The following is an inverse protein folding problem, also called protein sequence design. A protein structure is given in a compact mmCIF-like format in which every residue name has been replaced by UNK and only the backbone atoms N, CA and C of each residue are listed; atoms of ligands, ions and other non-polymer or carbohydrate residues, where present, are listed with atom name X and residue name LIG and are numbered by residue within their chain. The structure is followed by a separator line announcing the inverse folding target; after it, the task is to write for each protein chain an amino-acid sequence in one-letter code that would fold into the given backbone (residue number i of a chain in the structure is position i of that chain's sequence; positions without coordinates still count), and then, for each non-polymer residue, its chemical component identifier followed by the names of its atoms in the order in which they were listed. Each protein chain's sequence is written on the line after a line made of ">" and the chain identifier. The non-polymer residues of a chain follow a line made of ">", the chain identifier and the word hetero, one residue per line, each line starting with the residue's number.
data_IF_567621279492
#
_entry.id   IF_567621279492
#
_cell.length_a   1.000
_cell.length_b   1.000
_cell.length_c   1.000
_cell.angle_alpha   90.00
_cell.angle_beta   90.00
_cell.angle_gamma   90.00
#
_symmetry.space_group_name_H-M   'P 1'
#
loop_
_entity.id
_entity.type
_entity.pdbx_description
1 polymer ?
#
# COMPACT_ATOMS: atom_id res chain seq x y z
N UNK A 1 -16.00 -31.91 -0.31
CA UNK A 1 -16.03 -31.38 1.32
C UNK A 1 -15.43 -29.88 0.69
N UNK A 2 -16.40 -29.18 0.94
CA UNK A 2 -16.53 -27.52 0.16
C UNK A 2 -15.82 -26.90 1.35
N UNK A 3 -14.32 -26.99 1.30
CA UNK A 3 -13.36 -26.43 2.01
C UNK A 3 -14.00 -24.47 1.77
N UNK A 4 -14.91 -24.03 2.96
CA UNK A 4 -15.15 -22.91 3.06
C UNK A 4 -13.99 -22.08 4.04
N UNK A 5 -12.54 -21.64 3.49
CA UNK A 5 -11.87 -21.67 4.43
C UNK A 5 -12.61 -19.98 5.55
N UNK A 6 -12.43 -19.76 6.75
CA UNK A 6 -12.71 -18.82 7.50
C UNK A 6 -12.24 -17.41 7.04
N UNK A 7 -12.82 -16.43 5.99
CA UNK A 7 -11.74 -15.70 6.04
C UNK A 7 -11.67 -14.57 6.78
N UNK A 8 -12.25 -15.01 8.69
CA UNK A 8 -11.80 -13.71 9.78
C UNK A 8 -10.96 -15.13 10.97
N UNK A 9 -10.17 -16.13 9.98
CA UNK A 9 -8.77 -17.04 10.85
C UNK A 9 -7.90 -16.46 10.68
N UNK A 10 -6.95 -16.06 11.77
CA UNK A 10 -5.74 -14.60 11.14
C UNK A 10 -4.67 -16.41 10.98
N UNK A 11 -4.90 -17.28 11.92
CA UNK A 11 -4.19 -18.64 11.35
C UNK A 11 -3.93 -19.55 10.15
N UNK A 12 -5.16 -18.87 9.57
CA UNK A 12 -5.85 -19.84 8.10
C UNK A 12 -5.53 -18.93 7.31
N UNK A 13 -5.48 -17.64 7.04
CA UNK A 13 -5.16 -16.63 6.31
C UNK A 13 -3.59 -16.08 6.66
N UNK A 14 -2.66 -16.61 5.57
CA UNK A 14 -1.24 -16.31 5.54
C UNK A 14 -0.67 -14.93 5.07
N UNK A 15 -1.50 -14.12 4.38
CA UNK A 15 -1.48 -12.99 4.19
C UNK A 15 -1.51 -11.71 5.45
N UNK A 16 -2.29 -11.87 6.63
CA UNK A 16 -1.78 -11.52 7.86
C UNK A 16 -0.68 -11.47 8.46
N UNK A 17 0.44 -12.09 7.72
CA UNK A 17 1.64 -12.21 8.23
C UNK A 17 2.47 -11.04 7.36
N UNK A 18 2.31 -10.58 6.78
CA UNK A 18 2.39 -9.01 5.89
C UNK A 18 1.90 -7.84 6.61
N UNK A 19 0.80 -8.15 7.50
CA UNK A 19 -0.02 -6.63 7.97
C UNK A 19 -0.33 -6.90 9.35
N UNK A 20 -1.35 -7.54 9.77
CA UNK A 20 -1.44 -7.22 11.13
C UNK A 20 -0.60 -8.01 12.22
N UNK A 21 0.27 -9.41 11.56
CA UNK A 21 1.34 -9.72 12.04
C UNK A 21 2.50 -9.43 12.28
N UNK A 22 2.32 -8.34 11.15
CA UNK A 22 4.20 -7.60 11.59
C UNK A 22 3.51 -5.90 12.51
N UNK A 23 2.57 -5.92 12.60
CA UNK A 23 1.98 -4.42 13.61
C UNK A 23 1.85 -4.99 14.98
N UNK A 24 1.72 -6.19 15.30
CA UNK A 24 1.49 -6.45 16.61
C UNK A 24 2.64 -6.51 17.45
N UNK A 25 2.33 -5.98 18.64
CA UNK A 25 3.08 -5.76 19.21
C UNK A 25 4.46 -4.35 18.91
N UNK A 26 3.99 -4.06 18.24
CA UNK A 26 5.39 -3.13 16.72
C UNK A 26 6.47 -3.79 16.80
N UNK A 27 6.41 -5.28 16.31
CA UNK A 27 7.00 -6.07 16.69
C UNK A 27 8.32 -6.43 15.30
N UNK A 28 7.48 -5.95 14.14
CA UNK A 28 8.60 -5.78 13.15
C UNK A 28 9.74 -4.44 13.06
N UNK A 29 9.01 -3.30 13.17
CA UNK A 29 9.47 -1.41 13.42
C UNK A 29 10.78 -1.92 14.31
N UNK A 30 9.95 -2.89 15.38
CA UNK A 30 11.10 -2.69 16.62
C UNK A 30 12.45 -3.88 16.42
N UNK A 31 12.23 -4.76 15.50
CA UNK A 31 13.18 -5.96 14.79
C UNK A 31 14.12 -5.55 13.63
N UNK A 32 13.62 -4.03 12.98
CA UNK A 32 14.27 -3.32 12.50
C UNK A 32 15.21 -2.04 12.64
N UNK A 33 14.38 -1.61 13.90
CA UNK A 33 14.83 -0.32 14.00
C UNK A 33 15.59 -0.23 15.77
N UNK A 34 15.63 -1.20 16.37
CA UNK A 34 15.84 -1.24 17.87
C UNK A 34 16.93 -0.52 17.83
N UNK A 35 17.96 -1.39 17.69
CA UNK A 35 19.55 -1.47 17.48
C UNK A 35 19.73 -0.19 16.70
N UNK A 36 19.29 0.89 15.98
CA UNK A 36 19.84 1.43 14.86
C UNK A 36 19.51 2.56 15.31
N UNK A 37 18.22 2.91 15.77
CA UNK A 37 17.51 4.27 16.16
C UNK A 37 18.28 5.58 17.01
N UNK A 38 18.86 4.89 17.95
CA UNK A 38 19.80 6.16 18.32
C UNK A 38 20.58 6.71 17.73
N UNK A 39 21.54 6.06 16.81
CA UNK A 39 22.45 6.26 15.94
C UNK A 39 21.94 7.21 14.79
N UNK A 40 20.73 6.56 14.70
CA UNK A 40 20.00 7.82 13.01
C UNK A 40 19.41 8.83 13.40
N UNK A 41 19.21 9.11 14.48
CA UNK A 41 18.40 10.78 15.45
C UNK A 41 19.58 11.08 16.06
N UNK A 42 20.97 10.42 16.07
CA UNK A 42 22.21 11.24 16.64
C UNK A 42 21.80 11.46 18.00
N UNK A 43 20.63 11.03 19.08
CA UNK A 43 20.69 10.83 20.35
C UNK A 43 21.19 9.58 20.77
N UNK A 44 21.74 9.25 21.59
CA UNK A 44 22.19 8.29 22.75
C UNK A 44 21.18 7.69 23.37
N UNK A 45 20.24 8.34 23.74
CA UNK A 45 18.78 8.55 24.77
C UNK A 45 17.63 8.12 23.83
N UNK A 46 17.35 8.48 23.19
CA UNK A 46 16.19 7.57 21.76
C UNK A 46 16.57 6.39 21.86
N UNK A 47 14.96 5.98 22.46
CA UNK A 47 14.75 4.76 21.94
C UNK A 47 13.74 4.39 21.14
N UNK A 48 13.88 3.45 20.13
CA UNK A 48 12.80 3.08 19.09
C UNK A 48 11.14 3.30 19.71
N UNK A 49 10.83 2.59 20.65
CA UNK A 49 9.29 3.10 21.64
C UNK A 49 9.45 4.74 21.86
N UNK A 50 10.07 5.53 21.92
CA UNK A 50 10.63 6.79 21.75
C UNK A 50 10.03 7.46 20.95
N UNK A 51 10.92 7.21 19.63
CA UNK A 51 10.60 7.44 18.28
C UNK A 51 9.27 7.59 18.39
N UNK A 52 8.62 6.57 17.86
CA UNK A 52 6.74 6.29 17.29
C UNK A 52 6.39 7.00 18.36
N UNK A 53 6.84 8.43 19.84
CA UNK A 53 5.44 8.96 20.26
C UNK A 53 5.97 10.47 20.06
N UNK A 54 7.23 10.40 19.10
CA UNK A 54 7.33 11.59 18.57
C UNK A 54 6.83 12.35 17.61
N UNK A 55 6.08 13.96 17.85
CA UNK A 55 5.05 14.46 16.24
C UNK A 55 6.11 14.24 15.04
N UNK A 56 4.76 14.51 14.19
CA UNK A 56 5.32 14.65 12.83
C UNK A 56 5.22 15.94 12.31
N UNK A 57 6.04 16.43 11.23
CA UNK A 57 6.00 17.02 10.30
C UNK A 57 6.30 16.79 9.26
N UNK A 58 5.32 16.42 7.90
CA UNK A 58 5.87 15.84 6.64
C UNK A 58 5.01 17.14 5.71
N UNK A 59 5.82 17.81 5.16
CA UNK A 59 6.22 18.46 4.22
C UNK A 59 5.20 19.86 4.32
N UNK A 60 5.81 20.56 5.96
CA UNK A 60 5.03 21.16 6.46
C UNK A 60 3.58 21.34 7.19
N UNK A 61 3.01 19.97 6.68
CA UNK A 61 1.80 19.07 7.72
C UNK A 61 1.79 18.90 8.78
N UNK A 62 1.28 19.14 9.93
CA UNK A 62 1.72 17.87 11.45
C UNK A 62 0.75 17.36 11.35
N UNK A 63 1.09 16.28 11.40
CA UNK A 63 0.55 14.78 12.01
C UNK A 63 0.54 14.21 13.39
N UNK A 64 -0.22 12.98 13.98
CA UNK A 64 0.33 13.08 14.89
C UNK A 64 1.55 11.95 15.07
N UNK A 65 1.88 11.28 16.10
CA UNK A 65 3.19 10.45 16.21
C UNK A 65 3.08 8.89 15.54
N UNK A 66 4.02 8.53 14.73
CA UNK A 66 3.84 7.24 14.47
C UNK A 66 2.78 6.53 14.64
N UNK A 67 2.81 5.83 16.26
CA UNK A 67 2.60 5.15 17.17
C UNK A 67 0.94 5.28 16.96
N UNK A 68 0.17 6.18 16.86
CA UNK A 68 -1.21 6.84 16.62
C UNK A 68 -1.50 5.97 15.17
N UNK A 69 -0.25 6.20 14.40
CA UNK A 69 -1.10 5.40 12.93
C UNK A 69 -0.63 3.65 13.18
N UNK A 70 0.49 3.37 14.05
CA UNK A 70 0.29 2.09 14.26
C UNK A 70 -0.83 1.47 14.99
N UNK A 71 -1.69 2.10 16.17
CA UNK A 71 -2.71 1.63 16.78
C UNK A 71 -3.85 1.58 16.11
N UNK A 72 -3.89 2.71 15.01
CA UNK A 72 -5.41 2.90 13.91
C UNK A 72 -5.08 1.54 12.77
N UNK A 73 -3.56 1.45 12.50
CA UNK A 73 -3.41 0.01 11.60
C UNK A 73 -3.97 -0.91 11.84
N UNK A 74 -3.08 -0.96 13.61
CA UNK A 74 -3.68 -2.70 14.59
C UNK A 74 -5.30 -2.83 14.33
N UNK A 75 -6.26 -1.69 14.03
CA UNK A 75 -7.58 -1.71 14.48
C UNK A 75 -8.19 -2.04 13.23
N UNK A 76 -7.36 -1.35 11.97
CA UNK A 76 -8.36 -1.44 10.66
C UNK A 76 -7.85 -3.16 9.78
N UNK A 77 -6.41 -3.04 9.89
CA UNK A 77 -5.96 -4.94 9.42
C UNK A 77 -6.08 -5.96 10.37
N UNK A 78 -7.05 -5.73 11.62
CA UNK A 78 -7.15 -6.47 12.62
C UNK A 78 -8.39 -7.88 11.90
N UNK A 79 -7.96 -8.62 11.48
CA UNK A 79 -9.05 -9.54 10.88
C UNK A 79 -10.36 -9.92 11.67
N UNK A 80 -10.06 -9.43 13.21
CA UNK A 80 -11.07 -10.01 13.90
C UNK A 80 -11.87 -8.69 14.53
N UNK A 81 -12.05 -7.63 14.46
CA UNK A 81 -12.23 -6.15 14.73
C UNK A 81 -13.09 -6.08 13.75
N UNK A 82 -14.24 -5.91 14.68
CA UNK A 82 -15.26 -4.66 13.88
C UNK A 82 -15.14 -3.66 13.70
N UNK A 83 -15.72 -2.96 12.84
CA UNK A 83 -15.54 -1.83 12.04
C UNK A 83 -13.86 -1.60 11.20
N UNK A 84 -13.05 -2.90 10.88
CA UNK A 84 -12.03 -3.40 10.31
C UNK A 84 -12.43 -4.31 9.13
N UNK A 85 -11.01 -4.93 8.96
CA UNK A 85 -11.30 -6.37 7.80
C UNK A 85 -12.19 -7.08 8.19
N UNK A 86 -13.17 -7.66 8.90
CA UNK A 86 -13.88 -8.28 9.65
C UNK A 86 -15.31 -7.84 8.53
N UNK A 87 -15.47 -6.51 8.47
CA UNK A 87 -16.68 -5.67 7.84
C UNK A 87 -16.43 -5.40 6.57
N UNK A 88 -15.24 -6.16 5.64
CA UNK A 88 -15.28 -5.54 4.77
C UNK A 88 -15.55 -7.19 3.63
N UNK A 89 -16.16 -7.03 2.11
CA UNK A 89 -16.09 -8.51 1.58
C UNK A 89 -14.54 -9.04 1.46
N UNK A 90 -14.80 -10.75 1.18
CA UNK A 90 -13.54 -11.27 0.87
C UNK A 90 -13.93 -11.68 -0.21
N UNK A 91 -12.54 -11.83 -0.90
CA UNK A 91 -12.50 -12.64 -2.07
C UNK A 91 -11.30 -13.80 -2.11
N UNK A 92 -11.19 -14.93 -2.64
CA UNK A 92 -10.02 -15.75 -3.44
C UNK A 92 -8.72 -14.28 -4.06
N UNK A 93 -7.73 -14.50 -3.36
CA UNK A 93 -6.94 -13.84 -3.81
C UNK A 93 -5.54 -14.05 -3.50
N UNK A 94 -4.56 -13.50 -4.32
CA UNK A 94 -2.59 -14.02 -4.65
C UNK A 94 -2.40 -14.01 -3.25
N UNK A 95 -2.52 -12.41 -2.42
CA UNK A 95 -1.64 -12.20 -1.31
C UNK A 95 -0.55 -10.94 -1.47
N UNK A 96 0.02 -11.53 -2.78
CA UNK A 96 1.49 -10.67 -3.00
C UNK A 96 1.87 -10.65 -4.73
N UNK A 97 0.80 -10.07 -5.50
CA UNK A 97 0.80 -10.10 -6.58
C UNK A 97 1.28 -8.77 -7.24
N UNK A 98 2.53 -8.87 -7.03
CA UNK A 98 3.09 -7.54 -7.32
C UNK A 98 4.50 -7.97 -8.56
N UNK A 99 4.66 -6.89 -8.74
CA UNK A 99 5.16 -7.14 -10.26
C UNK A 99 6.38 -8.09 -10.35
N UNK A 100 7.09 -8.74 -9.22
CA UNK A 100 8.08 -8.98 -8.32
C UNK A 100 7.42 -11.27 -8.80
N UNK A 101 6.54 -11.16 -8.73
CA UNK A 101 5.71 -12.51 -8.65
C UNK A 101 4.57 -12.02 -10.00
N UNK A 102 5.16 -11.81 -11.00
CA UNK A 102 4.88 -12.19 -12.32
C UNK A 102 5.88 -12.83 -13.51
N UNK A 103 5.29 -13.91 -14.37
CA UNK A 103 6.03 -14.29 -15.53
C UNK A 103 5.99 -13.86 -16.36
N UNK A 104 6.50 -13.68 -17.31
CA UNK A 104 6.14 -13.09 -18.81
C UNK A 104 6.26 -14.10 -19.92
N UNK A 105 6.23 -15.26 -21.04
CA UNK A 105 6.63 -16.21 -22.06
C UNK A 105 6.79 -14.79 -23.03
N UNK A 106 8.34 -15.21 -23.28
CA UNK A 106 9.26 -13.85 -24.38
C UNK A 106 8.47 -14.65 -25.42
N UNK A 107 8.13 -13.65 -27.24
CA UNK A 107 8.17 -13.88 -28.10
C UNK A 107 6.51 -14.71 -28.90
N UNK A 108 5.42 -14.28 -28.62
CA UNK A 108 4.45 -14.65 -28.92
C UNK A 108 3.48 -13.28 -29.16
N UNK A 109 2.03 -13.08 -30.38
CA UNK A 109 1.80 -12.67 -30.77
C UNK A 109 0.85 -11.70 -29.41
N UNK A 110 0.64 -12.53 -28.48
CA UNK A 110 0.29 -12.24 -26.98
C UNK A 110 1.19 -12.48 -25.84
N UNK A 111 1.53 -12.13 -24.87
CA UNK A 111 2.24 -11.91 -23.62
C UNK A 111 1.65 -12.81 -23.04
N UNK A 112 1.94 -13.96 -23.03
CA UNK A 112 1.13 -14.85 -21.95
C UNK A 112 1.90 -14.36 -20.10
N UNK A 113 0.90 -13.97 -19.67
CA UNK A 113 1.19 -13.55 -18.12
C UNK A 113 0.94 -14.81 -17.01
N UNK A 114 1.72 -15.12 -16.51
CA UNK A 114 1.46 -16.04 -15.16
C UNK A 114 1.68 -15.55 -13.67
N UNK A 115 0.47 -15.28 -12.88
CA UNK A 115 0.99 -15.13 -11.33
C UNK A 115 2.37 -16.51 -10.65
N UNK A 116 2.98 -16.08 -10.03
CA UNK A 116 3.98 -16.86 -9.23
C UNK A 116 3.65 -17.03 -7.63
N UNK A 117 4.55 -17.77 -7.00
CA UNK A 117 4.54 -17.60 -5.02
C UNK A 117 3.31 -17.40 -4.64
N UNK A 118 2.42 -18.70 -5.00
CA UNK A 118 1.33 -18.81 -4.02
C UNK A 118 1.10 -18.90 -2.84
N UNK A 119 2.33 -18.56 -1.96
CA UNK A 119 2.61 -19.28 -0.85
C UNK A 119 1.63 -18.59 0.43
N UNK A 120 0.80 -17.21 0.19
CA UNK A 120 0.11 -16.59 0.89
C UNK A 120 -1.50 -16.31 0.00
N UNK A 121 -1.92 -16.88 -0.97
CA UNK A 121 -2.66 -17.21 -1.86
C UNK A 121 -4.28 -17.58 -0.65
N UNK A 122 -5.21 -17.39 -0.77
CA UNK A 122 -6.22 -17.49 0.04
C UNK A 122 -7.21 -16.85 -0.09
N UNK A 123 -8.32 -16.95 0.77
CA UNK A 123 -9.67 -15.95 1.00
C UNK A 123 -9.42 -15.01 1.63
N UNK A 124 -9.54 -13.65 1.66
CA UNK A 124 -8.96 -12.49 2.05
C UNK A 124 -9.45 -11.32 1.43
N UNK A 125 -9.65 -9.82 2.05
CA UNK A 125 -9.93 -8.46 1.44
C UNK A 125 -9.19 -8.29 0.36
N UNK A 126 -9.97 -7.99 -0.44
CA UNK A 126 -9.24 -7.44 -1.74
C UNK A 126 -8.46 -6.26 -1.64
N UNK A 127 -8.75 -5.24 -1.15
CA UNK A 127 -8.03 -4.10 -0.42
C UNK A 127 -6.47 -4.47 0.18
N UNK A 128 -6.30 -5.49 1.17
CA UNK A 128 -5.06 -6.26 1.24
C UNK A 128 -4.13 -6.87 -0.07
N UNK A 129 -4.96 -7.39 -0.77
CA UNK A 129 -4.04 -8.55 -1.80
C UNK A 129 -3.61 -7.17 -2.63
N UNK A 130 -3.91 -6.12 -2.76
CA UNK A 130 -3.62 -5.04 -3.67
C UNK A 130 -2.49 -3.89 -2.97
N UNK A 131 -2.56 -3.96 -1.65
CA UNK A 131 -2.15 -3.10 -1.14
C UNK A 131 0.00 -3.20 -1.70
N UNK A 132 0.20 -4.42 -1.41
CA UNK A 132 1.44 -4.33 -2.06
C UNK A 132 1.97 -4.46 -3.19
N UNK A 133 0.79 -4.74 -4.58
CA UNK A 133 1.35 -4.44 -5.61
C UNK A 133 1.05 -2.96 -6.13
N UNK A 134 0.24 -2.67 -4.99
CA UNK A 134 0.17 -1.00 -5.46
C UNK A 134 1.50 -0.34 -5.08
N UNK A 135 1.93 -0.50 -3.60
CA UNK A 135 3.41 -0.14 -3.19
C UNK A 135 4.40 -0.57 -3.64
N UNK A 136 4.70 -1.40 -3.90
CA UNK A 136 6.03 -2.32 -4.51
C UNK A 136 5.72 -1.95 -5.92
N UNK A 137 4.90 -1.18 -6.69
CA UNK A 137 4.90 -1.34 -8.63
C UNK A 137 4.79 0.19 -8.22
N UNK A 138 3.77 0.98 -8.20
CA UNK A 138 3.69 2.43 -7.78
C UNK A 138 4.67 3.50 -7.16
N UNK A 139 5.42 2.91 -6.01
CA UNK A 139 6.43 3.42 -5.37
C UNK A 139 7.58 2.68 -5.33
N UNK A 140 7.35 2.38 -6.36
CA UNK A 140 8.68 1.58 -6.79
C UNK A 140 10.12 2.18 -6.35
N UNK A 141 10.61 3.60 -6.43
CA UNK A 141 11.75 4.52 -6.67
C UNK A 141 11.52 4.30 -5.08
N UNK A 142 10.71 4.00 -4.23
CA UNK A 142 10.83 4.33 -2.77
C UNK A 142 11.35 3.12 -2.14
N UNK A 143 10.64 2.36 -2.86
CA UNK A 143 10.49 0.95 -2.11
C UNK A 143 11.84 0.32 -2.33
N UNK A 144 12.73 0.14 -3.43
CA UNK A 144 13.43 -0.10 -4.25
C UNK A 144 14.88 1.07 -3.78
N UNK A 145 14.85 1.87 -3.27
CA UNK A 145 16.12 3.08 -3.43
C UNK A 145 16.93 2.33 -3.18
N UNK A 146 17.25 1.64 -2.34
CA UNK A 146 18.30 1.26 -1.31
C UNK A 146 19.23 0.81 -2.55
N UNK A 147 18.34 -0.06 -4.31
CA UNK A 147 19.04 -0.38 -4.94
C UNK A 147 19.52 0.16 -6.43
N UNK A 148 18.47 1.59 -6.16
CA UNK A 148 18.45 2.40 -7.31
C UNK A 148 19.53 3.55 -6.96
N UNK A 149 19.94 4.20 -5.77
CA UNK A 149 20.84 5.06 -5.45
C UNK A 149 21.17 4.57 -4.17
N UNK A 150 22.61 5.28 -3.57
CA UNK A 150 23.49 5.50 -2.32
C UNK A 150 22.29 6.50 -1.82
N UNK A 151 22.24 7.49 -2.11
CA UNK A 151 21.73 8.38 -0.97
C UNK A 151 20.54 9.09 -1.41
N UNK A 152 19.29 9.86 -1.42
CA UNK A 152 18.11 10.29 -1.81
C UNK A 152 18.29 11.88 -1.60
N UNK A 153 19.30 12.15 -0.74
CA UNK A 153 19.53 14.10 -0.02
C UNK A 153 19.76 14.81 -1.28
N UNK A 154 19.19 15.68 -1.58
CA UNK A 154 18.66 16.80 -2.07
C UNK A 154 19.28 17.28 -3.54
N UNK A 155 19.66 16.16 -3.94
CA UNK A 155 19.84 15.98 -5.82
C UNK A 155 19.35 15.16 -6.28
N UNK A 156 18.93 15.70 -7.79
CA UNK A 156 18.29 14.82 -8.47
C UNK A 156 18.95 13.16 -8.49
N UNK A 157 18.51 12.18 -8.61
CA UNK A 157 19.07 10.94 -8.51
C UNK A 157 18.40 9.96 -9.10
N UNK A 158 18.73 8.79 -9.82
CA UNK A 158 17.99 7.74 -10.51
C UNK A 158 17.05 7.82 -9.82
N UNK A 159 16.66 8.00 -8.89
CA UNK A 159 15.00 7.15 -8.26
C UNK A 159 14.18 8.22 -8.19
N UNK A 160 14.57 9.73 -8.92
CA UNK A 160 13.59 10.85 -8.67
C UNK A 160 13.16 11.34 -7.81
N UNK A 161 13.88 10.71 -6.70
CA UNK A 161 12.76 11.35 -5.16
C UNK A 161 14.02 12.35 -4.53
N UNK A 162 13.67 13.05 -4.24
CA UNK A 162 14.46 13.83 -2.26
C UNK A 162 13.76 13.72 -1.18
N UNK A 163 14.76 13.59 -0.72
CA UNK A 163 14.37 13.53 0.85
C UNK A 163 15.06 14.94 1.72
N UNK A 164 14.93 15.13 2.71
CA UNK A 164 15.33 15.86 3.93
C UNK A 164 14.71 15.85 4.80
N UNK A 165 15.23 15.53 5.85
CA UNK A 165 14.71 15.16 7.28
C UNK A 165 15.76 16.29 8.35
N UNK A 166 14.39 16.24 9.71
CA UNK A 166 15.73 17.20 10.65
C UNK A 166 14.55 15.97 12.25
N UNK A 167 15.88 15.65 12.77
CA UNK A 167 15.20 14.82 13.89
C UNK A 167 15.55 16.42 15.28
N UNK A 168 14.18 15.98 16.32
CA UNK A 168 14.56 16.52 18.16
C UNK A 168 13.78 15.65 18.67
N UNK A 169 14.04 15.81 19.85
CA UNK A 169 12.77 15.53 20.94
C UNK A 169 11.83 15.62 20.56
N UNK A 170 11.26 16.85 20.52
CA UNK A 170 9.66 17.24 20.27
C UNK A 170 9.37 16.86 19.43
N UNK A 171 9.73 16.27 17.65
CA UNK A 171 9.11 16.36 16.45
C UNK A 171 10.16 16.06 15.64
N UNK A 172 10.10 15.21 14.39
CA UNK A 172 10.49 14.82 13.54
C UNK A 172 10.03 15.39 12.07
N UNK A 173 10.76 16.36 11.24
CA UNK A 173 10.25 16.80 10.40
C UNK A 173 10.75 16.25 9.10
N UNK A 174 10.02 15.93 8.00
CA UNK A 174 10.33 14.76 6.67
C UNK A 174 9.94 15.70 5.60
N UNK A 175 10.29 16.66 4.94
CA UNK A 175 10.34 17.07 3.45
C UNK A 175 10.81 16.17 2.52
N UNK A 176 9.65 15.78 1.13
CA UNK A 176 10.24 15.52 0.19
C UNK A 176 9.21 15.48 -1.39
N UNK A 177 10.26 15.61 -1.86
CA UNK A 177 9.65 15.41 -3.40
C UNK A 177 9.54 13.81 -4.07
N UNK A 178 8.78 13.68 -4.66
CA UNK A 178 8.72 12.38 -5.74
C UNK A 178 8.33 12.23 -7.10
N UNK A 179 9.27 12.49 -7.60
CA UNK A 179 9.05 12.27 -9.41
C UNK A 179 9.49 11.42 -9.96
N UNK A 180 7.66 10.41 -9.94
CA UNK A 180 7.95 9.18 -10.67
C UNK A 180 7.61 9.44 -11.70
N UNK A 181 8.29 8.51 -12.83
CA UNK A 181 8.25 8.60 -13.88
C UNK A 181 7.51 8.00 -14.85
N UNK A 182 7.12 8.07 -15.98
CA UNK A 182 6.26 7.65 -17.02
C UNK A 182 5.43 6.53 -16.83
N UNK A 183 6.66 5.50 -16.46
CA UNK A 183 6.52 3.82 -17.11
C UNK A 183 5.70 3.51 -15.54
N UNK A 184 6.06 4.40 -13.89
CA UNK A 184 5.67 3.89 -12.84
C UNK A 184 4.11 4.74 -13.00
N UNK A 185 4.07 5.72 -13.20
CA UNK A 185 2.91 6.47 -13.58
C UNK A 185 1.89 5.47 -13.76
N UNK A 186 1.88 5.57 -15.40
CA UNK A 186 0.93 4.36 -16.14
C UNK A 186 0.89 3.18 -15.32
N UNK A 187 2.02 2.20 -14.20
CA UNK A 187 1.93 1.08 -13.71
C UNK A 187 0.53 1.40 -13.16
N UNK A 188 1.15 2.42 -11.99
CA UNK A 188 0.08 3.10 -10.57
C UNK A 188 -1.54 3.37 -10.84
N UNK A 189 -1.40 4.05 -12.24
CA UNK A 189 -2.82 4.72 -12.53
C UNK A 189 -3.45 3.25 -13.41
N UNK A 190 -2.60 2.24 -13.80
CA UNK A 190 -3.22 1.34 -14.38
C UNK A 190 -4.33 0.59 -13.12
N UNK A 191 -3.18 0.28 -12.13
CA UNK A 191 -4.06 -0.29 -10.90
C UNK A 191 -4.92 0.60 -10.28
N UNK A 192 -5.05 1.72 -10.09
CA UNK A 192 -5.60 2.51 -9.73
C UNK A 192 -7.42 2.64 -10.18
N UNK A 193 -7.34 2.70 -11.77
CA UNK A 193 -8.28 2.46 -12.47
C UNK A 193 -9.07 1.06 -13.00
N UNK A 194 -8.50 0.74 -13.00
CA UNK A 194 -8.59 -0.55 -13.73
C UNK A 194 -8.61 -1.83 -12.86
N UNK A 195 -8.60 -1.64 -11.70
CA UNK A 195 -8.45 -2.42 -10.33
C UNK A 195 -9.12 -1.61 -9.07
N UNK A 196 -8.68 -0.43 -8.48
CA UNK A 196 -9.50 -0.10 -7.26
C UNK A 196 -10.30 0.35 -7.55
N UNK A 197 -10.98 1.26 -8.39
CA UNK A 197 -12.39 1.92 -8.68
C UNK A 197 -13.14 0.98 -9.09
N UNK A 198 -12.92 -0.07 -9.83
CA UNK A 198 -13.86 -1.38 -10.10
C UNK A 198 -14.45 -1.82 -8.90
N UNK A 199 -13.46 -2.24 -7.56
CA UNK A 199 -13.59 -2.90 -6.43
C UNK A 199 -14.34 -1.78 -5.78
N UNK A 200 -13.92 -0.66 -5.09
CA UNK A 200 -14.63 0.32 -4.72
C UNK A 200 -16.17 0.66 -5.38
N UNK A 201 -16.65 1.17 -5.93
CA UNK A 201 -17.69 0.37 -6.98
C UNK A 201 -18.57 -0.60 -7.06
N UNK A 202 -18.07 -1.62 -6.82
CA UNK A 202 -18.11 -2.84 -6.27
C UNK A 202 -18.85 -2.88 -4.46
N UNK A 203 -18.08 -2.24 -3.89
CA UNK A 203 -18.42 -1.90 -2.64
C UNK A 203 -19.84 -1.25 -2.25
N UNK A 204 -19.38 0.13 -3.02
CA UNK A 204 -20.79 1.03 -3.36
C UNK A 204 -22.09 0.86 -3.76
N UNK A 205 -22.05 -0.43 -4.80
CA UNK A 205 -23.28 -1.30 -5.46
C UNK A 205 -23.99 -2.02 -4.19
N UNK A 206 -23.23 -3.13 -3.45
CA UNK A 206 -23.26 -3.95 -2.25
C UNK A 206 -23.97 -3.39 -1.15
N UNK A 207 -23.12 -2.21 -0.69
CA UNK A 207 -23.27 -1.73 0.67
C UNK A 207 -23.46 -0.34 0.64
N UNK A 208 -23.55 0.66 1.61
CA UNK A 208 -23.63 1.57 2.07
C UNK A 208 -22.34 2.45 2.01
N UNK A 209 -21.94 3.53 2.15
CA UNK A 209 -20.94 4.64 1.47
C UNK A 209 -20.01 4.61 2.63
N UNK A 210 -20.41 4.34 4.10
CA UNK A 210 -19.43 4.12 5.07
C UNK A 210 -18.69 3.01 4.53
N UNK A 211 -19.05 1.92 4.17
CA UNK A 211 -18.17 0.37 3.52
C UNK A 211 -16.60 0.88 2.41
N UNK A 212 -17.19 2.18 1.61
CA UNK A 212 -16.30 2.74 0.71
C UNK A 212 -15.02 3.44 1.93
N UNK A 213 -15.25 4.17 2.40
CA UNK A 213 -14.90 4.67 3.23
C UNK A 213 -13.54 3.83 4.39
N UNK A 214 -14.38 2.54 4.54
CA UNK A 214 -13.49 1.65 5.50
C UNK A 214 -12.60 1.14 4.87
N UNK A 215 -13.08 0.85 3.55
CA UNK A 215 -12.30 0.05 2.64
C UNK A 215 -11.05 1.05 2.18
N UNK A 216 -11.36 2.40 1.92
CA UNK A 216 -10.01 3.39 1.82
C UNK A 216 -9.37 3.58 3.03
N UNK A 217 -9.77 3.30 4.01
CA UNK A 217 -9.00 3.36 5.28
C UNK A 217 -8.15 2.18 5.64
N UNK A 218 -9.06 0.56 5.41
CA UNK A 218 -8.05 -0.36 5.34
C UNK A 218 -7.15 -0.35 4.25
N UNK A 219 -7.17 0.03 2.90
CA UNK A 219 -5.85 0.59 1.58
C UNK A 219 -5.33 1.46 2.07
N UNK A 220 -4.96 2.02 2.88
CA UNK A 220 -3.99 3.60 3.30
C UNK A 220 -3.69 2.92 4.88
N UNK A 221 -4.03 1.80 5.63
CA UNK A 221 -2.93 1.77 6.19
C UNK A 221 -2.20 0.01 6.46
N UNK A 222 -2.72 -0.37 4.76
CA UNK A 222 -1.78 -1.38 4.29
C UNK A 222 -1.04 -1.37 3.81
N UNK A 223 -1.03 0.10 2.93
CA UNK A 223 -0.14 0.76 2.43
C UNK A 223 0.85 1.12 3.47
N UNK A 224 0.58 2.09 4.56
CA UNK A 224 1.91 2.70 5.95
C UNK A 224 2.37 1.31 6.29
N UNK A 225 1.80 -0.40 5.75
CA UNK A 225 2.50 -1.43 6.41
C UNK A 225 3.30 -1.75 5.64
N UNK A 226 3.09 -1.74 4.42
CA UNK A 226 4.20 -1.85 3.00
C UNK A 226 5.42 -1.07 3.29
N UNK A 227 4.85 0.24 3.33
CA UNK A 227 6.00 1.05 3.15
C UNK A 227 7.18 0.99 4.55
N UNK A 228 6.85 0.80 5.60
CA UNK A 228 7.52 0.65 6.77
C UNK A 228 7.69 -0.83 7.60
N UNK A 229 7.40 -1.80 7.31
CA UNK A 229 7.50 -3.15 7.98
C UNK A 229 7.63 -4.24 6.88
N UNK A 230 7.70 -4.00 5.46
CA UNK A 230 8.13 -4.86 4.51
C UNK A 230 9.48 -4.68 4.30
N UNK A 231 10.32 -3.98 4.61
CA UNK A 231 11.70 -3.86 4.19
C UNK A 231 12.72 -3.26 5.00
N UNK A 232 14.16 -3.43 5.61
CA UNK A 232 14.92 -2.54 6.61
C UNK A 232 15.54 -1.69 6.22
N UNK A 233 14.91 -0.82 6.44
CA UNK A 233 16.18 0.55 6.17
C UNK A 233 16.81 1.00 7.10
N UNK A 234 16.87 0.38 8.22
CA UNK A 234 18.01 0.36 9.40
C UNK A 234 19.57 1.48 8.89
N UNK A 235 19.90 0.85 7.81
CA UNK A 235 21.15 1.38 7.21
C UNK A 235 21.00 2.63 6.19
N UNK A 236 19.85 3.23 5.96
CA UNK A 236 19.81 4.00 5.00
C UNK A 236 18.34 4.73 5.24
N UNK A 237 18.73 5.81 6.45
CA UNK A 237 17.91 6.48 6.84
C UNK A 237 16.86 7.47 6.32
N UNK A 238 17.41 7.92 5.17
CA UNK A 238 17.25 8.72 3.75
C UNK A 238 15.99 7.81 3.70
N UNK A 239 16.27 6.67 3.16
CA UNK A 239 14.81 5.58 2.80
C UNK A 239 14.02 5.49 3.98
N UNK A 240 14.28 5.60 5.11
CA UNK A 240 12.98 4.99 6.58
C UNK A 240 12.63 6.40 6.69
N UNK A 241 13.09 7.10 6.50
CA UNK A 241 12.31 8.90 6.51
C UNK A 241 11.69 9.00 5.26
N UNK A 242 11.76 8.52 4.03
CA UNK A 242 11.00 8.60 2.96
C UNK A 242 9.83 7.68 3.02
N UNK A 243 9.90 6.56 3.24
CA UNK A 243 9.15 5.34 3.67
C UNK A 243 7.98 5.70 4.95
N UNK A 244 8.80 6.82 5.90
CA UNK A 244 7.71 6.94 6.82
C UNK A 244 6.59 7.86 6.19
N UNK A 245 7.08 8.94 5.96
CA UNK A 245 6.67 10.08 5.36
C UNK A 245 5.67 9.75 4.56
N UNK A 246 5.67 8.85 3.28
CA UNK A 246 4.93 8.51 2.67
C UNK A 246 3.05 7.01 3.18
N UNK A 247 4.41 6.33 4.02
CA UNK A 247 3.23 5.50 4.81
C UNK A 247 2.04 6.16 5.75
N UNK A 248 2.66 7.30 6.39
CA UNK A 248 1.87 8.34 7.12
C UNK A 248 0.53 9.46 6.43
N UNK A 249 1.15 9.47 5.10
CA UNK A 249 0.29 10.08 4.34
C UNK A 249 -0.25 9.19 3.79
N UNK A 250 -0.47 7.93 3.34
CA UNK A 250 -1.19 7.19 2.57
C UNK A 250 -1.95 6.81 3.67
N UNK A 251 -1.68 6.79 4.57
CA UNK A 251 -3.14 6.02 5.70
C UNK A 251 -3.63 7.68 6.04
N UNK A 252 -3.50 8.69 6.12
CA UNK A 252 -4.07 9.99 6.29
C UNK A 252 -4.72 9.99 5.36
N UNK A 253 -4.29 10.57 3.99
CA UNK A 253 -5.17 10.86 2.80
C UNK A 253 -4.81 10.28 1.82
N UNK A 254 -4.85 8.91 1.43
CA UNK A 254 -4.49 8.22 0.50
C UNK A 254 -4.80 8.84 -0.87
N UNK A 255 -5.99 9.25 -0.89
CA UNK A 255 -6.51 10.13 -2.59
C UNK A 255 -5.38 11.30 -2.93
N UNK A 256 -4.70 12.36 -1.92
CA UNK A 256 -3.76 13.28 -2.01
C UNK A 256 -2.89 12.72 -2.52
N UNK A 257 -2.54 11.81 -1.80
CA UNK A 257 -1.15 11.61 -2.26
C UNK A 257 -0.52 11.30 -3.82
N UNK A 258 -2.05 10.05 -3.77
CA UNK A 258 -2.17 9.46 -5.33
C UNK A 258 -2.20 10.70 -6.21
N UNK A 259 -2.69 11.48 -5.74
CA UNK A 259 -3.07 13.02 -6.86
C UNK A 259 -1.93 13.97 -7.60
N UNK A 260 -0.82 13.77 -5.95
CA UNK A 260 0.23 14.88 -6.10
C UNK A 260 1.57 13.93 -6.73
N UNK A 261 1.35 12.04 -6.63
CA UNK A 261 2.29 11.08 -6.76
C UNK A 261 2.31 11.22 -8.23
N UNK A 262 1.11 10.27 -8.13
CA UNK A 262 0.83 10.45 -10.10
C UNK A 262 0.24 10.82 -10.95
N UNK A 263 -0.40 11.97 -10.41
CA UNK A 263 -1.62 12.81 -11.39
C UNK A 263 -2.97 12.36 -11.10
N UNK A 264 -3.29 11.32 -10.26
CA UNK A 264 -4.45 10.48 -10.69
C UNK A 264 -5.29 11.37 -9.48
N UNK A 265 -6.53 11.05 -10.06
CA UNK A 265 -7.80 11.52 -8.96
C UNK A 265 -8.93 10.82 -8.79
N UNK A 266 -8.91 10.52 -7.66
CA UNK A 266 -10.53 9.11 -7.51
C UNK A 266 -11.26 10.07 -7.93
N UNK A 267 -12.14 9.31 -8.61
CA UNK A 267 -13.97 9.40 -8.95
C UNK A 267 -14.49 9.27 -7.40
N UNK A 268 -15.64 10.48 -7.35
CA UNK A 268 -16.35 10.21 -5.77
C UNK A 268 -17.37 9.05 -6.34
N UNK A 269 -17.66 8.60 -5.15
CA UNK A 269 -19.00 7.60 -4.52
C UNK A 269 -20.46 8.49 -6.03
N UNK A 270 -20.16 9.69 -5.77
CA UNK A 270 -21.70 10.29 -6.53
C UNK A 270 -21.34 10.09 -7.99
N UNK A 271 -20.32 10.12 -8.38
CA UNK A 271 -19.58 10.13 -9.84
C UNK A 271 -19.91 8.86 -10.36
N UNK A 272 -20.44 7.52 -9.68
CA UNK A 272 -20.25 6.34 -10.02
C UNK A 272 -21.76 5.85 -11.08
N UNK A 273 -22.38 6.36 -10.21
CA UNK A 273 -23.53 6.41 -10.30
C UNK A 273 -24.36 6.70 -11.78
N UNK A 274 -23.64 7.74 -12.52
CA UNK A 274 -23.64 8.40 -13.57
C UNK A 274 -22.92 7.68 -14.95
N UNK A 275 -22.13 6.81 -14.43
CA UNK A 275 -22.01 6.02 -15.70
C UNK A 275 -22.66 5.23 -16.49
N UNK A 276 -23.32 4.91 -17.72
CA UNK A 276 -24.46 3.64 -18.02
C UNK A 276 -23.21 2.37 -17.85
N UNK A 277 -24.02 1.73 -17.17
CA UNK A 277 -24.00 0.35 -16.95
C UNK A 277 -23.47 -0.46 -18.17
N UNK A 278 -21.72 -0.69 -18.60
CA UNK A 278 -21.13 -1.37 -19.84
C UNK A 278 -22.20 -2.41 -20.18
N UNK A 279 -23.64 -2.05 -20.96
CA UNK A 279 -23.79 -3.28 -22.31
C UNK A 279 -22.35 -3.72 -22.90
N UNK A 280 -21.56 -4.30 -22.03
CA UNK A 280 -21.14 -5.10 -23.05
C UNK A 280 -22.06 -6.40 -23.55
N UNK A 281 -22.44 -5.99 -24.81
CA UNK A 281 -23.12 -7.20 -25.81
C UNK A 281 -22.76 -7.50 -26.24
N UNK A 282 -22.91 -9.22 -25.88
CA UNK A 282 -22.54 -10.22 -26.68
C UNK A 282 -22.61 -10.10 -28.71
N UNK A 283 -22.22 -9.34 -28.99
CA UNK A 283 -22.16 -9.32 -30.39
C UNK A 283 -20.98 -10.43 -31.01
N UNK A 284 -20.73 -11.15 -30.55
CA UNK A 284 -19.82 -12.46 -30.90
C UNK A 284 -20.51 -13.61 -31.46
N UNK A 285 -21.82 -13.78 -31.33
CA UNK A 285 -22.41 -15.19 -31.81
C UNK A 285 -23.29 -14.90 -33.25
N UNK A 286 -23.24 -14.27 -34.48
CA UNK A 286 -23.75 -14.77 -35.71
C UNK A 286 -22.88 -13.92 -36.86
N UNK A 287 -22.21 -15.33 -37.33
CA UNK A 287 -21.69 -15.62 -38.59
C UNK A 287 -20.39 -16.10 -38.83
N UNK A 288 -20.54 -17.49 -38.56
CA UNK A 288 -19.43 -18.00 -40.15
C UNK A 288 -20.54 -19.49 -40.14
N UNK A 289 -21.51 -19.36 -41.00
CA UNK A 289 -21.65 -20.28 -41.93
C UNK A 289 -21.48 -20.06 -43.38
N UNK A 290 -20.40 -21.04 -43.63
CA UNK A 290 -20.20 -20.79 -45.02
C UNK A 290 -19.84 -21.84 -45.37
N UNK A 291 -20.98 -22.32 -46.38
CA UNK A 291 -21.40 -23.49 -47.17
C UNK A 291 -20.00 -23.89 -48.09
#
# INVERSE_FOLDING_TARGET
>A
MILRPNPFDSQGQKIHRYFSGRLQSDSRFLAFYSDTISTICGDPNISAPDFVKIPLVINGTQHPPLGSFFDQARKYLNPREPGGLRDLPAAFGLGDGHGGNVMGTPGGQSTDIMHIDYEVSGTHCPFLDMAKAMYNDGFFNAFYGDLLSDNLSSKPNASGITVAWSFSPEVIRVDYEADVGDVGKVIAVTKLEYILVPLLQLVAEKHDSSKVDLAEKVLGHALLACALLTRNFSKRPDLLFLNLALGVRLAADMRRVFAETFGWVMPRVEDWSAQPSNEVRAELDEGSGID
#
